data_IF_612384982710
#
_entry.id   IF_612384982710
#
_cell.length_a   1.000
_cell.length_b   1.000
_cell.length_c   1.000
_cell.angle_alpha   90.00
_cell.angle_beta   90.00
_cell.angle_gamma   90.00
#
_symmetry.space_group_name_H-M   'P 1'
#
loop_
_entity.id
_entity.type
_entity.pdbx_description
1 polymer ?
#
# COMPACT_ATOMS: atom_id res chain seq x y z
N UNK A 1 -4.35 22.45 87.17
CA UNK A 1 -3.22 21.62 85.85
C UNK A 1 -4.15 20.44 85.35
N UNK A 2 -4.93 20.76 84.20
CA UNK A 2 -4.89 20.30 82.54
C UNK A 2 -4.12 18.70 82.52
N UNK A 3 -5.19 17.62 81.51
CA UNK A 3 -6.02 18.39 80.79
C UNK A 3 -6.19 16.43 79.82
N UNK A 4 -7.37 16.43 79.15
CA UNK A 4 -8.32 15.48 78.58
C UNK A 4 -6.98 14.49 77.92
N UNK A 5 -7.69 13.37 77.46
CA UNK A 5 -7.80 12.62 76.51
C UNK A 5 -6.96 12.13 75.67
N UNK A 6 -6.83 10.89 75.02
CA UNK A 6 -7.36 10.32 74.09
C UNK A 6 -6.85 9.05 73.46
N UNK A 7 -8.03 8.35 72.90
CA UNK A 7 -7.56 6.74 72.40
C UNK A 7 -6.94 6.78 71.40
N UNK A 8 -6.08 5.52 71.22
CA UNK A 8 -5.62 4.73 70.27
C UNK A 8 -5.45 3.26 69.87
N UNK A 9 -6.55 3.51 69.19
CA UNK A 9 -6.99 1.38 68.65
C UNK A 9 -5.68 1.10 67.45
N UNK A 10 -5.06 0.51 67.79
CA UNK A 10 -4.13 -0.53 67.32
C UNK A 10 -4.96 -1.66 66.52
N UNK A 11 -5.49 -1.07 65.03
CA UNK A 11 -6.06 -2.42 64.47
C UNK A 11 -4.67 -2.72 63.10
N UNK A 12 -4.36 -3.57 63.32
CA UNK A 12 -3.84 -4.51 62.93
C UNK A 12 -3.78 -4.21 61.49
N UNK A 13 -3.30 -3.80 60.44
CA UNK A 13 -3.32 -3.64 59.11
C UNK A 13 -3.07 -5.11 58.08
N UNK A 14 -3.98 -5.24 57.89
CA UNK A 14 -3.61 -6.53 56.86
C UNK A 14 -2.82 -6.02 56.03
N UNK A 15 -1.42 -6.96 56.07
CA UNK A 15 -0.99 -6.88 54.65
C UNK A 15 -1.37 -7.33 53.67
N UNK A 16 -1.58 -5.85 52.83
CA UNK A 16 -1.90 -5.72 51.33
C UNK A 16 -1.17 -6.59 50.68
N UNK A 17 -1.06 -7.85 50.20
CA UNK A 17 -0.77 -8.86 49.38
C UNK A 17 -1.18 -7.78 48.15
N UNK A 18 -0.14 -7.31 47.26
CA UNK A 18 -0.51 -6.71 45.94
C UNK A 18 0.08 -7.50 45.19
N UNK A 19 -1.45 -7.95 44.60
CA UNK A 19 -2.03 -9.01 43.87
C UNK A 19 -1.42 -8.40 42.33
N UNK A 20 -0.46 -9.22 42.40
CA UNK A 20 -0.15 -8.45 40.67
C UNK A 20 -1.34 -8.61 39.60
N UNK A 21 -1.47 -8.14 39.00
CA UNK A 21 -2.72 -8.01 38.01
C UNK A 21 -2.12 -9.04 37.04
N UNK A 22 -2.90 -10.40 36.70
CA UNK A 22 -2.41 -10.46 35.37
C UNK A 22 -2.05 -10.17 33.97
N UNK A 23 -0.84 -9.54 33.97
CA UNK A 23 -0.21 -8.58 33.49
C UNK A 23 -0.39 -8.85 31.39
N UNK A 24 -1.34 -7.84 31.17
CA UNK A 24 -1.72 -8.10 29.44
C UNK A 24 0.16 -8.22 28.76
N UNK A 25 0.02 -9.47 28.00
CA UNK A 25 1.44 -9.75 27.22
C UNK A 25 1.87 -8.64 25.99
N UNK A 26 2.64 -8.50 26.09
CA UNK A 26 3.23 -7.07 24.52
C UNK A 26 2.40 -8.23 23.04
N UNK A 27 2.40 -8.90 22.90
CA UNK A 27 2.12 -10.02 21.77
C UNK A 27 0.34 -10.31 21.87
N UNK A 28 0.12 -9.95 23.05
CA UNK A 28 -1.56 -9.68 22.85
C UNK A 28 -2.34 -8.57 22.42
N UNK A 29 -1.14 -7.37 22.80
CA UNK A 29 -1.21 -6.11 22.56
C UNK A 29 -1.66 -5.92 21.36
N UNK A 30 -0.15 -6.54 20.57
CA UNK A 30 0.46 -6.51 18.79
C UNK A 30 -1.04 -7.16 18.21
N UNK A 31 -1.43 -8.05 18.57
CA UNK A 31 -2.30 -9.09 17.75
C UNK A 31 -3.66 -8.56 17.81
N UNK A 32 -4.21 -7.99 19.16
CA UNK A 32 -5.26 -6.66 19.29
C UNK A 32 -5.10 -5.59 18.39
N UNK A 33 -4.13 -4.75 17.90
CA UNK A 33 -3.48 -3.56 17.12
C UNK A 33 -3.87 -4.10 15.79
N UNK A 34 -2.79 -5.43 15.25
CA UNK A 34 -2.74 -6.00 14.04
C UNK A 34 -4.40 -5.82 13.76
N UNK A 35 -5.67 -6.59 14.70
CA UNK A 35 -6.38 -7.03 14.31
C UNK A 35 -7.47 -5.95 13.86
N UNK A 36 -7.30 -4.64 14.59
CA UNK A 36 -7.63 -3.10 14.66
C UNK A 36 -7.58 -2.80 12.87
N UNK A 37 -6.05 -2.93 12.63
CA UNK A 37 -5.72 -2.20 11.73
C UNK A 37 -6.11 -2.98 10.81
N UNK A 38 -6.18 -4.42 10.04
CA UNK A 38 -6.45 -5.17 9.36
C UNK A 38 -8.10 -4.84 9.27
N UNK A 39 -9.04 -4.48 10.06
CA UNK A 39 -10.34 -4.55 9.73
C UNK A 39 -10.94 -2.80 9.96
N UNK A 40 -10.30 -1.98 9.91
CA UNK A 40 -10.38 -0.05 9.39
C UNK A 40 -9.11 0.22 9.39
N UNK A 41 -8.11 0.18 8.97
CA UNK A 41 -6.98 0.63 8.23
C UNK A 41 -5.96 1.69 9.51
N UNK A 42 -4.91 1.83 9.46
CA UNK A 42 -3.85 2.68 10.73
C UNK A 42 -4.79 3.58 11.52
N UNK A 43 -5.77 4.34 11.45
CA UNK A 43 -6.61 5.47 11.88
C UNK A 43 -7.27 5.00 13.01
N UNK A 44 -7.61 3.84 13.09
CA UNK A 44 -7.85 2.83 13.91
C UNK A 44 -7.32 2.58 15.28
N UNK A 45 -5.54 2.58 15.23
CA UNK A 45 -4.81 1.88 15.84
C UNK A 45 -5.23 3.66 16.82
N UNK A 46 -5.46 3.68 18.20
CA UNK A 46 -5.79 4.40 18.91
C UNK A 46 -6.05 3.61 20.28
N UNK A 47 -5.21 4.53 21.57
CA UNK A 47 -5.04 3.79 22.74
C UNK A 47 -6.41 3.15 23.37
N UNK A 48 -7.72 4.29 23.45
CA UNK A 48 -8.87 3.79 23.75
C UNK A 48 -9.50 2.14 22.99
N UNK A 49 -9.78 2.22 22.38
CA UNK A 49 -10.38 1.35 21.36
C UNK A 49 -8.97 -0.05 21.57
N UNK A 50 -8.19 0.30 21.76
CA UNK A 50 -6.90 -0.86 21.80
C UNK A 50 -7.40 -1.63 23.31
N UNK A 51 -7.54 -0.68 24.05
CA UNK A 51 -7.63 -1.03 25.85
C UNK A 51 -8.65 -1.62 25.87
N UNK A 52 -9.89 -1.13 25.40
CA UNK A 52 -11.25 -1.42 25.78
C UNK A 52 -11.66 -3.20 24.64
N UNK A 53 -10.90 -3.13 23.61
CA UNK A 53 -10.83 -4.38 22.81
C UNK A 53 -9.84 -5.48 23.65
N UNK A 54 -9.06 -5.15 24.84
CA UNK A 54 -8.12 -6.04 25.51
C UNK A 54 -8.97 -6.29 26.98
N UNK A 55 -9.79 -5.22 27.00
CA UNK A 55 -10.75 -5.65 28.61
C UNK A 55 -9.44 -4.81 29.43
N UNK A 56 -8.97 -4.14 29.14
CA UNK A 56 -7.99 -3.43 30.14
C UNK A 56 -8.11 -1.54 30.14
N UNK A 57 -7.55 -1.18 31.09
CA UNK A 57 -7.42 0.49 30.71
C UNK A 57 -6.18 1.22 29.84
N UNK A 58 -6.55 2.52 29.60
CA UNK A 58 -5.26 3.05 29.15
C UNK A 58 -4.12 2.94 29.53
N UNK A 59 -4.05 3.40 31.10
CA UNK A 59 -2.69 3.50 31.41
C UNK A 59 -1.98 2.04 31.44
N UNK A 60 -3.22 0.89 31.65
CA UNK A 60 -2.25 -0.15 31.47
C UNK A 60 -1.59 -0.34 30.13
N UNK A 61 -1.98 -0.02 29.01
CA UNK A 61 -1.32 -0.14 27.85
C UNK A 61 0.16 0.68 27.39
N UNK A 62 -0.28 1.84 28.17
CA UNK A 62 0.77 2.82 28.09
C UNK A 62 1.84 2.90 29.16
N UNK A 63 1.50 2.15 30.21
CA UNK A 63 2.93 1.35 30.77
C UNK A 63 3.65 -0.09 30.37
N UNK A 64 3.28 -0.53 29.07
CA UNK A 64 4.10 -1.55 28.08
C UNK A 64 4.20 -0.99 27.35
N UNK A 65 3.71 -0.02 26.65
CA UNK A 65 3.85 0.19 24.83
C UNK A 65 4.37 1.60 24.93
N UNK A 66 4.12 2.49 25.58
CA UNK A 66 4.71 3.56 26.10
C UNK A 66 3.38 4.47 24.98
N UNK A 67 3.99 6.01 24.21
CA UNK A 67 3.37 6.84 23.78
C UNK A 67 2.24 6.03 22.34
N UNK A 68 1.66 6.95 21.77
CA UNK A 68 1.61 6.25 20.36
C UNK A 68 2.32 6.12 19.58
N UNK A 69 3.32 6.95 19.35
CA UNK A 69 4.37 6.56 18.92
C UNK A 69 5.49 5.21 19.08
N UNK A 70 5.42 5.32 20.30
CA UNK A 70 6.12 3.92 20.57
C UNK A 70 5.27 2.62 20.73
N UNK A 71 4.02 2.91 21.06
CA UNK A 71 3.12 2.19 20.24
C UNK A 71 3.14 1.30 18.66
N UNK A 72 3.35 2.58 18.10
CA UNK A 72 3.53 2.47 16.90
C UNK A 72 5.03 1.67 16.40
N UNK A 73 6.05 1.76 16.72
CA UNK A 73 7.55 1.22 16.79
C UNK A 73 7.50 0.02 17.15
N UNK A 74 6.90 0.05 18.16
CA UNK A 74 6.81 -1.46 18.65
C UNK A 74 6.21 -2.33 18.12
N UNK A 75 4.77 -1.87 17.73
CA UNK A 75 4.17 -2.54 16.85
C UNK A 75 4.73 -3.08 15.21
N UNK A 76 5.37 -1.62 14.89
CA UNK A 76 6.30 -2.20 13.40
C UNK A 76 7.48 -3.75 13.84
N UNK A 77 8.15 -3.65 14.82
CA UNK A 77 9.35 -4.11 15.34
C UNK A 77 8.90 -5.26 15.35
N UNK A 78 7.76 -5.66 16.29
CA UNK A 78 7.40 -6.99 16.34
C UNK A 78 6.25 -7.79 14.83
N UNK A 79 6.03 -6.87 14.19
CA UNK A 79 5.18 -7.55 12.92
C UNK A 79 6.08 -7.62 11.78
N UNK A 80 7.94 -6.90 11.84
CA UNK A 80 8.34 -7.39 11.11
C UNK A 80 8.81 -8.00 11.92
N UNK A 81 9.69 -8.80 13.03
CA UNK A 81 10.00 -9.93 13.22
C UNK A 81 8.90 -11.06 13.14
N UNK A 82 7.60 -11.03 13.06
CA UNK A 82 7.07 -12.59 12.10
C UNK A 82 6.92 -12.39 10.52
N UNK A 83 7.51 -11.35 10.11
CA UNK A 83 7.24 -11.19 8.84
C UNK A 83 8.77 -11.75 8.96
N UNK A 84 9.99 -11.49 9.10
CA UNK A 84 11.46 -12.52 8.62
C UNK A 84 11.12 -13.71 9.18
N UNK A 85 10.41 -14.05 9.55
CA UNK A 85 10.16 -15.90 10.04
C UNK A 85 9.74 -16.30 8.73
N UNK A 86 8.40 -15.28 8.18
CA UNK A 86 7.92 -15.95 6.63
C UNK A 86 8.57 -16.03 5.60
N UNK A 87 9.45 -14.82 5.77
CA UNK A 87 10.50 -14.55 4.51
C UNK A 87 11.94 -15.76 4.39
N UNK A 88 12.07 -15.93 5.92
CA UNK A 88 13.50 -17.11 6.26
C UNK A 88 13.16 -18.14 5.47
N UNK A 89 11.28 -18.83 6.14
CA UNK A 89 10.92 -20.00 5.46
C UNK A 89 10.99 -20.21 4.12
N UNK A 90 10.71 -19.12 3.68
CA UNK A 90 10.71 -18.81 2.11
C UNK A 90 12.15 -18.95 1.30
N UNK A 91 12.90 -18.52 1.33
CA UNK A 91 13.71 -18.75 1.46
C UNK A 91 15.20 -19.69 1.26
N UNK A 92 14.64 -20.27 2.72
CA UNK A 92 15.13 -21.88 3.10
C UNK A 92 14.34 -22.82 1.71
N UNK A 93 12.90 -22.78 1.27
CA UNK A 93 12.83 -23.77 0.28
C UNK A 93 12.84 -23.33 -0.93
N UNK A 94 12.93 -22.37 -1.21
CA UNK A 94 13.74 -21.65 -2.32
C UNK A 94 15.23 -21.90 -2.90
N UNK A 95 16.00 -22.43 -1.70
CA UNK A 95 17.21 -22.97 -1.81
C UNK A 95 17.24 -24.35 -1.67
N UNK A 96 16.13 -24.85 -0.92
CA UNK A 96 16.16 -26.29 -0.82
C UNK A 96 15.66 -26.85 -2.56
N UNK A 97 14.74 -26.70 -3.06
CA UNK A 97 14.19 -27.00 -4.69
C UNK A 97 15.13 -26.40 -5.51
N UNK A 98 16.08 -25.47 -5.32
CA UNK A 98 17.40 -25.11 -6.16
C UNK A 98 16.47 -24.18 -7.26
N UNK A 99 15.91 -22.79 -7.38
CA UNK A 99 15.35 -21.97 -7.81
C UNK A 99 15.86 -21.24 -8.42
N UNK A 100 17.12 -21.72 -9.17
CA UNK A 100 18.01 -20.77 -10.59
C UNK A 100 17.55 -20.24 -11.58
N UNK A 101 16.68 -20.39 -11.73
CA UNK A 101 16.11 -20.15 -13.22
C UNK A 101 15.08 -18.85 -13.33
N UNK A 102 14.08 -17.86 -13.82
CA UNK A 102 13.83 -16.99 -13.73
C UNK A 102 12.27 -17.94 -13.49
N UNK A 103 11.86 -19.02 -14.19
CA UNK A 103 10.12 -19.47 -13.90
C UNK A 103 10.30 -20.04 -12.88
N UNK A 104 11.13 -20.83 -12.55
CA UNK A 104 11.01 -21.46 -10.76
C UNK A 104 11.16 -19.95 -10.19
N UNK A 105 12.27 -19.77 -10.49
CA UNK A 105 11.68 -17.82 -8.81
C UNK A 105 10.39 -18.02 -9.21
N UNK A 106 10.12 -16.96 -10.65
CA UNK A 106 8.81 -16.47 -10.33
C UNK A 106 7.63 -17.49 -9.86
N UNK A 107 7.65 -18.94 -9.91
CA UNK A 107 7.03 -19.51 -9.45
C UNK A 107 6.04 -19.75 -7.72
N UNK A 108 7.96 -19.65 -7.81
CA UNK A 108 8.12 -19.54 -5.86
C UNK A 108 7.64 -18.49 -5.27
N UNK A 109 8.35 -17.25 -5.50
CA UNK A 109 7.81 -15.80 -5.56
C UNK A 109 6.17 -15.45 -5.76
N UNK A 110 5.34 -16.44 -6.42
CA UNK A 110 3.59 -16.03 -6.50
C UNK A 110 3.19 -16.83 -5.60
N UNK A 111 3.83 -17.85 -4.65
CA UNK A 111 3.38 -18.96 -4.01
C UNK A 111 3.76 -18.06 -2.65
N UNK A 112 4.83 -17.61 -2.23
CA UNK A 112 4.88 -16.82 -1.58
C UNK A 112 4.63 -15.08 -1.26
N UNK A 113 3.98 -14.77 -2.41
CA UNK A 113 3.13 -13.51 -2.37
C UNK A 113 1.60 -14.01 -1.74
N UNK A 114 1.00 -15.49 -2.55
CA UNK A 114 -0.06 -15.70 -2.17
C UNK A 114 -0.16 -15.91 -0.50
N UNK A 115 0.68 -16.41 -0.18
CA UNK A 115 0.40 -16.81 1.26
C UNK A 115 1.06 -15.63 2.05
N UNK A 116 1.64 -14.67 1.79
CA UNK A 116 1.67 -13.67 2.55
C UNK A 116 0.05 -12.79 2.56
N UNK A 117 -0.67 -12.27 1.32
CA UNK A 117 -1.50 -12.02 1.46
C UNK A 117 -2.82 -12.54 2.00
N UNK A 118 -2.60 -14.08 2.45
CA UNK A 118 -3.86 -14.51 2.85
C UNK A 118 -3.36 -14.91 4.59
N UNK A 119 -2.38 -16.02 4.59
CA UNK A 119 -1.99 -16.30 6.02
C UNK A 119 -1.07 -14.90 6.67
N UNK A 120 -0.26 -14.82 6.40
CA UNK A 120 0.33 -13.32 6.64
C UNK A 120 -0.40 -12.04 6.24
N UNK A 121 -1.29 -12.06 6.32
CA UNK A 121 -2.15 -10.62 5.91
C UNK A 121 -2.79 -9.46 6.70
N UNK A 122 -2.36 -9.52 7.69
CA UNK A 122 -1.88 -8.29 9.24
C UNK A 122 -0.73 -8.05 8.80
N UNK A 123 -0.17 -8.99 8.36
CA UNK A 123 1.31 -7.79 8.35
C UNK A 123 1.67 -7.28 6.90
N UNK A 124 1.26 -8.06 6.00
CA UNK A 124 0.64 -7.62 4.70
C UNK A 124 0.14 -6.34 5.04
N UNK A 125 -1.33 -5.81 5.54
CA UNK A 125 -2.06 -4.99 5.58
C UNK A 125 -1.14 -3.57 6.05
N UNK A 126 -0.84 -4.06 7.16
CA UNK A 126 0.09 -3.47 8.54
C UNK A 126 1.78 -2.36 7.60
N UNK A 127 2.07 -3.07 6.94
CA UNK A 127 3.15 -2.71 6.00
C UNK A 127 2.57 -1.92 4.95
N UNK A 128 1.89 -2.12 4.20
CA UNK A 128 1.42 -1.12 3.32
C UNK A 128 0.03 0.51 3.68
N UNK A 129 -0.21 0.20 5.00
CA UNK A 129 -0.56 1.30 5.93
C UNK A 129 0.26 2.22 6.40
N UNK A 130 1.41 1.51 6.54
CA UNK A 130 2.54 1.94 6.81
C UNK A 130 3.53 3.20 6.05
N UNK A 131 3.33 2.67 4.84
CA UNK A 131 4.40 2.80 3.86
C UNK A 131 3.30 4.49 2.94
N UNK A 132 1.46 3.94 3.13
CA UNK A 132 0.78 5.18 2.75
C UNK A 132 1.04 5.95 3.65
N UNK A 133 0.63 6.13 5.11
CA UNK A 133 0.61 6.81 6.16
C UNK A 133 2.20 7.83 6.19
N UNK A 134 3.53 7.13 5.99
CA UNK A 134 4.74 7.80 5.60
C UNK A 134 4.33 8.71 4.78
N UNK A 135 4.09 8.01 3.30
CA UNK A 135 4.06 9.08 2.14
C UNK A 135 3.10 10.46 2.56
N UNK A 136 2.05 10.51 3.14
CA UNK A 136 1.51 11.43 3.69
C UNK A 136 2.28 12.42 4.61
N UNK A 137 3.04 11.89 5.69
CA UNK A 137 3.55 12.68 7.01
C UNK A 137 5.37 12.87 6.13
N UNK A 138 5.43 14.18 6.99
CA UNK A 138 6.54 14.38 6.74
C UNK A 138 7.87 13.81 8.13
N UNK A 139 7.61 12.70 8.64
CA UNK A 139 8.61 12.30 9.29
C UNK A 139 8.57 10.55 9.17
N UNK A 140 9.42 10.12 8.93
CA UNK A 140 9.97 8.99 8.80
C UNK A 140 9.66 7.82 10.75
N UNK A 141 9.90 6.94 10.04
CA UNK A 141 9.53 5.61 10.44
C UNK A 141 11.04 4.64 10.98
N UNK A 142 11.63 4.56 11.73
CA UNK A 142 12.71 3.48 11.54
C UNK A 142 12.93 2.55 11.18
N UNK A 143 11.63 2.01 12.33
CA UNK A 143 11.37 0.06 12.15
C UNK A 143 10.53 0.25 10.60
N UNK A 144 10.16 0.90 10.42
CA UNK A 144 9.48 0.52 9.01
C UNK A 144 10.71 0.75 7.70
N UNK A 145 11.61 1.28 8.04
CA UNK A 145 13.02 1.30 6.67
C UNK A 145 13.59 0.14 7.24
N UNK A 146 14.08 -0.72 8.39
CA UNK A 146 14.17 -1.98 8.51
C UNK A 146 13.75 -2.59 7.69
N UNK A 147 12.38 -2.69 8.02
CA UNK A 147 11.64 -3.83 7.49
C UNK A 147 11.04 -3.62 6.03
N UNK A 148 11.42 -2.53 5.14
CA UNK A 148 11.31 -2.68 3.80
C UNK A 148 13.22 -2.83 3.46
N UNK A 149 13.48 -2.64 4.11
CA UNK A 149 14.91 -2.80 3.77
C UNK A 149 15.12 -4.70 3.63
N UNK A 150 14.75 -5.33 4.64
CA UNK A 150 14.95 -6.88 4.86
C UNK A 150 13.83 -7.40 3.57
N UNK A 151 12.67 -7.15 3.34
CA UNK A 151 11.68 -7.52 2.62
C UNK A 151 12.03 -7.40 1.19
N UNK A 152 12.68 -6.08 0.48
CA UNK A 152 13.66 -5.91 -0.44
C UNK A 152 14.29 -6.65 -0.87
N UNK A 153 15.44 -6.94 0.01
CA UNK A 153 16.33 -7.88 -0.28
C UNK A 153 15.50 -9.64 -0.58
N UNK A 154 15.07 -9.47 0.28
CA UNK A 154 14.29 -10.99 -0.04
C UNK A 154 13.48 -10.93 -0.96
N UNK A 155 12.34 -10.20 -1.65
CA UNK A 155 11.69 -10.14 -3.12
C UNK A 155 12.68 -10.33 -3.92
N UNK A 156 13.95 -9.16 -3.75
CA UNK A 156 14.92 -9.32 -5.21
C UNK A 156 15.67 -10.44 -5.45
N UNK A 157 15.88 -10.91 -4.19
CA UNK A 157 16.45 -12.25 -3.83
C UNK A 157 15.79 -13.77 -5.06
N UNK A 158 14.79 -13.53 -4.11
CA UNK A 158 13.19 -14.66 -4.67
C UNK A 158 12.84 -14.22 -6.32
N UNK A 159 12.98 -13.15 -6.84
CA UNK A 159 12.32 -12.76 -7.65
C UNK A 159 13.52 -12.83 -9.20
N UNK A 160 14.56 -12.49 -8.32
CA UNK A 160 15.63 -12.10 -9.78
C UNK A 160 16.98 -12.54 -9.19
N UNK A 161 17.33 -13.06 -8.47
CA UNK A 161 18.42 -14.05 -7.54
C UNK A 161 19.79 -12.68 -7.23
N UNK A 162 19.12 -11.66 -7.05
CA UNK A 162 19.85 -10.32 -7.43
C UNK A 162 19.31 -9.61 -6.17
N UNK A 163 19.87 -9.21 -4.99
CA UNK A 163 19.59 -8.05 -3.68
C UNK A 163 19.71 -6.35 -4.73
N UNK A 164 20.36 -6.47 -5.60
CA UNK A 164 20.80 -4.84 -6.36
C UNK A 164 19.17 -4.71 -6.97
N UNK A 165 18.53 -5.52 -7.10
CA UNK A 165 16.70 -4.81 -7.11
C UNK A 165 15.77 -4.72 -6.40
N UNK A 166 16.38 -4.31 -4.86
CA UNK A 166 15.50 -4.50 -3.48
C UNK A 166 14.12 -3.51 -3.70
N UNK A 167 14.70 -2.26 -4.21
CA UNK A 167 13.97 -1.49 -4.21
C UNK A 167 12.50 -1.66 -5.38
N UNK A 168 12.75 -2.30 -6.58
CA UNK A 168 12.02 -2.11 -7.72
C UNK A 168 11.18 -3.45 -7.40
N UNK A 169 12.12 -4.87 -6.68
CA UNK A 169 11.10 -6.16 -6.33
C UNK A 169 10.31 -5.77 -5.25
N UNK A 170 10.51 -4.72 -3.95
CA UNK A 170 9.64 -4.58 -3.46
C UNK A 170 8.24 -3.05 -3.68
N UNK A 171 8.61 -2.72 -4.66
CA UNK A 171 7.80 -1.86 -5.20
C UNK A 171 6.55 -2.46 -5.97
N UNK A 172 7.39 -3.38 -6.74
CA UNK A 172 6.32 -4.68 -7.46
C UNK A 172 5.65 -5.40 -6.55
N UNK A 173 6.16 -5.88 -5.62
CA UNK A 173 5.15 -6.89 -4.91
C UNK A 173 4.52 -6.10 -4.04
N UNK A 174 4.66 -4.71 -3.11
CA UNK A 174 3.94 -4.35 -1.99
C UNK A 174 2.53 -3.59 -3.10
N UNK A 175 2.64 -3.14 -4.82
CA UNK A 175 1.81 -3.01 -5.39
C UNK A 175 0.74 -4.12 -5.66
N UNK A 176 0.97 -5.04 -5.85
CA UNK A 176 0.47 -6.57 -6.22
C UNK A 176 -0.72 -7.04 -4.96
N UNK A 177 0.51 -6.73 -3.69
CA UNK A 177 -0.07 -7.11 -2.42
C UNK A 177 -1.40 -6.59 -1.83
N UNK A 178 -1.12 -4.98 -2.43
CA UNK A 178 -2.41 -4.05 -1.98
C UNK A 178 -4.03 -4.66 -2.97
N UNK A 179 -3.57 -4.71 -3.94
CA UNK A 179 -4.41 -5.35 -4.36
C UNK A 179 -5.19 -6.68 -4.39
N UNK A 180 -4.30 -7.63 -4.36
CA UNK A 180 -4.23 -9.40 -3.51
C UNK A 180 -5.40 -9.27 -2.47
N UNK A 181 -4.63 -8.58 -1.83
CA UNK A 181 -5.68 -8.33 -0.30
C UNK A 181 -7.12 -8.11 -0.53
N UNK A 182 -7.68 -7.37 -1.85
CA UNK A 182 -9.25 -7.43 -1.72
C UNK A 182 -10.16 -8.21 -3.38
N UNK A 183 -8.91 -8.45 -3.87
CA UNK A 183 -9.48 -9.31 -5.06
C UNK A 183 -8.87 -10.40 -5.65
N UNK A 184 -7.51 -10.84 -4.53
CA UNK A 184 -6.83 -11.99 -4.69
C UNK A 184 -7.80 -13.24 -4.75
N UNK A 185 -8.73 -13.09 -4.71
CA UNK A 185 -10.11 -14.77 -5.19
C UNK A 185 -10.46 -14.71 -6.37
N UNK A 186 -10.32 -13.96 -7.49
CA UNK A 186 -10.74 -13.03 -8.44
C UNK A 186 -9.95 -14.33 -9.38
N UNK A 187 -10.19 -15.58 -10.15
CA UNK A 187 -9.09 -16.45 -10.69
C UNK A 187 -8.46 -15.73 -11.87
N UNK A 188 -9.42 -14.66 -12.83
CA UNK A 188 -8.07 -13.90 -14.00
C UNK A 188 -7.85 -12.91 -13.05
N UNK A 189 -7.77 -12.49 -11.97
CA UNK A 189 -6.66 -11.68 -11.42
C UNK A 189 -5.58 -11.89 -10.67
N UNK A 190 -6.31 -12.96 -10.12
CA UNK A 190 -4.73 -14.06 -9.82
C UNK A 190 -3.69 -14.63 -11.11
N UNK A 191 -4.54 -14.94 -12.29
CA UNK A 191 -3.55 -15.48 -13.32
C UNK A 191 -2.89 -13.91 -14.30
N UNK A 192 -3.71 -12.96 -14.12
CA UNK A 192 -2.74 -12.02 -14.49
C UNK A 192 -1.90 -11.83 -13.75
N UNK A 193 -1.66 -11.72 -11.93
CA UNK A 193 -0.26 -11.08 -11.65
C UNK A 193 0.34 -12.37 -11.66
N UNK A 194 0.34 -13.57 -11.97
CA UNK A 194 1.18 -14.68 -12.10
C UNK A 194 2.06 -14.21 -13.21
N UNK A 195 1.20 -14.50 -14.49
CA UNK A 195 1.66 -13.96 -15.85
C UNK A 195 2.76 -12.83 -15.46
N UNK A 196 2.34 -11.32 -15.16
CA UNK A 196 2.78 -10.22 -14.82
C UNK A 196 4.41 -10.50 -14.06
N UNK A 197 4.32 -11.62 -12.96
CA UNK A 197 5.53 -11.74 -12.53
C UNK A 197 6.50 -12.83 -12.70
N UNK A 198 5.68 -13.77 -13.84
CA UNK A 198 6.49 -14.37 -14.34
C UNK A 198 7.75 -13.58 -15.82
N UNK A 199 6.68 -12.62 -16.11
CA UNK A 199 7.35 -11.36 -16.92
C UNK A 199 8.47 -10.72 -16.19
N UNK A 200 7.96 -10.05 -14.65
CA UNK A 200 9.06 -9.86 -13.89
C UNK A 200 10.23 -10.29 -13.71
N UNK A 201 10.30 -11.91 -13.33
CA UNK A 201 11.11 -12.48 -12.96
C UNK A 201 12.50 -12.17 -14.11
N UNK A 202 11.92 -12.10 -15.82
CA UNK A 202 12.88 -12.30 -16.60
C UNK A 202 12.79 -11.35 -17.40
N UNK A 203 12.57 -9.82 -16.74
CA UNK A 203 13.10 -8.54 -16.73
C UNK A 203 12.52 -7.81 -18.32
N UNK A 204 11.21 -8.18 -18.29
CA UNK A 204 10.30 -7.23 -18.38
C UNK A 204 9.80 -7.27 -19.81
N UNK A 205 10.76 -7.65 -20.94
CA UNK A 205 11.38 -7.61 -22.34
C UNK A 205 10.42 -8.60 -23.10
N UNK A 206 10.08 -8.46 -24.50
CA UNK A 206 9.07 -9.85 -24.86
C UNK A 206 10.00 -10.93 -25.88
N UNK A 207 11.33 -10.45 -25.82
CA UNK A 207 11.86 -11.65 -27.04
C UNK A 207 12.24 -12.52 -26.02
N UNK A 208 11.95 -12.92 -24.84
CA UNK A 208 11.74 -14.18 -24.28
C UNK A 208 10.29 -14.58 -23.75
N UNK A 209 9.05 -14.38 -24.76
CA UNK A 209 7.84 -14.68 -24.26
C UNK A 209 7.13 -14.63 -24.96
N UNK A 210 6.70 -15.65 -25.64
CA UNK A 210 6.31 -16.47 -27.35
C UNK A 210 5.09 -16.88 -26.04
N UNK A 211 4.14 -16.39 -25.66
CA UNK A 211 2.18 -16.54 -25.51
C UNK A 211 2.17 -16.00 -23.99
N UNK A 212 3.09 -15.32 -23.22
CA UNK A 212 2.41 -14.64 -22.11
C UNK A 212 1.99 -13.50 -22.38
N UNK A 213 2.66 -12.50 -22.96
CA UNK A 213 2.51 -10.76 -23.37
C UNK A 213 0.62 -11.17 -24.18
N UNK A 214 0.87 -12.38 -24.99
CA UNK A 214 -0.83 -11.83 -25.54
C UNK A 214 -1.87 -12.55 -24.92
N UNK A 215 -1.31 -13.64 -23.74
CA UNK A 215 -2.39 -13.95 -22.81
C UNK A 215 -2.97 -12.95 -21.80
N UNK A 216 -1.80 -12.26 -21.17
CA UNK A 216 -1.83 -10.68 -20.51
C UNK A 216 -3.03 -9.63 -21.25
N UNK A 217 -2.48 -9.61 -22.02
CA UNK A 217 -3.44 -8.70 -23.19
C UNK A 217 -5.25 -9.58 -23.19
N UNK A 218 -5.22 -10.63 -23.67
CA UNK A 218 -6.22 -11.22 -23.30
C UNK A 218 -7.07 -11.33 -21.84
N UNK A 219 -6.38 -11.22 -20.82
CA UNK A 219 -7.11 -11.28 -19.64
C UNK A 219 -7.23 -9.75 -19.58
N UNK A 220 -6.72 -8.80 -19.59
CA UNK A 220 -6.96 -7.77 -19.16
C UNK A 220 -8.37 -7.50 -20.13
N UNK A 221 -9.12 -7.87 -21.34
CA UNK A 221 -9.98 -7.99 -21.85
C UNK A 221 -11.12 -8.93 -21.33
N UNK A 222 -10.51 -9.89 -20.61
CA UNK A 222 -11.73 -10.47 -19.32
C UNK A 222 -12.28 -9.57 -18.44
N UNK A 223 -11.71 -8.36 -18.34
CA UNK A 223 -12.49 -7.52 -17.03
C UNK A 223 -13.31 -7.32 -17.69
N UNK A 224 -15.05 -7.40 -17.56
CA UNK A 224 -15.97 -6.87 -17.50
C UNK A 224 -16.42 -5.68 -16.36
N UNK A 225 -16.30 -4.64 -16.89
CA UNK A 225 -16.23 -3.53 -15.66
C UNK A 225 -17.24 -2.51 -16.26
N UNK A 226 -18.08 -1.96 -15.38
CA UNK A 226 -18.59 -1.11 -15.23
C UNK A 226 -18.49 0.28 -15.63
N UNK A 227 -18.79 0.88 -16.91
CA UNK A 227 -18.20 2.10 -17.68
C UNK A 227 -18.37 3.13 -16.30
N UNK A 228 -17.76 3.74 -15.95
CA UNK A 228 -18.35 5.06 -14.76
C UNK A 228 -19.20 5.66 -15.35
N UNK A 229 -20.83 6.06 -14.89
CA UNK A 229 -21.66 5.80 -15.78
C UNK A 229 -21.42 7.75 -16.45
N UNK A 230 -21.41 8.09 -17.92
CA UNK A 230 -21.20 9.00 -18.41
C UNK A 230 -21.36 10.76 -17.41
N UNK A 231 -20.31 10.78 -17.17
CA UNK A 231 -20.39 12.28 -16.17
C UNK A 231 -21.62 13.18 -16.71
N UNK A 232 -22.91 13.53 -16.03
CA UNK A 232 -23.03 13.93 -16.49
C UNK A 232 -22.90 15.94 -15.98
N UNK A 233 -22.18 16.00 -16.83
CA UNK A 233 -21.12 17.02 -17.41
C UNK A 233 -21.78 18.50 -17.16
N UNK A 234 -22.45 19.05 -15.76
CA UNK A 234 -22.71 20.44 -16.06
C UNK A 234 -22.73 20.90 -14.56
N UNK A 235 -22.92 20.11 -13.76
CA UNK A 235 -23.22 20.72 -12.23
C UNK A 235 -22.05 20.93 -11.41
N UNK A 236 -22.15 22.48 -11.44
CA UNK A 236 -20.78 22.90 -10.36
C UNK A 236 -20.90 22.58 -9.18
N UNK A 237 -21.71 22.23 -8.33
CA UNK A 237 -21.41 21.68 -7.03
C UNK A 237 -20.93 20.33 -7.08
N UNK A 238 -22.09 19.70 -7.78
CA UNK A 238 -21.24 18.25 -7.83
C UNK A 238 -19.42 18.06 -7.59
N UNK A 239 -19.15 19.18 -9.40
CA UNK A 239 -17.87 19.04 -9.33
C UNK A 239 -16.93 19.59 -8.57
N UNK A 240 -17.30 20.66 -7.25
CA UNK A 240 -16.85 21.26 -6.23
C UNK A 240 -16.60 19.86 -4.83
N UNK A 241 -17.62 19.04 -4.90
CA UNK A 241 -17.52 17.98 -3.88
C UNK A 241 -16.55 17.05 -4.28
N UNK A 242 -16.55 16.53 -5.73
CA UNK A 242 -15.78 15.88 -6.34
C UNK A 242 -14.08 16.21 -6.16
N UNK A 243 -13.89 17.78 -6.19
CA UNK A 243 -13.01 18.38 -6.26
C UNK A 243 -12.31 18.25 -4.63
N UNK A 244 -12.77 18.62 -3.92
CA UNK A 244 -12.99 18.49 -2.16
C UNK A 244 -12.61 17.08 -1.55
N UNK A 245 -13.11 16.37 -2.17
CA UNK A 245 -12.63 15.05 -1.82
C UNK A 245 -11.65 14.63 -2.58
N UNK A 246 -11.26 14.30 -3.76
CA UNK A 246 -10.20 14.45 -3.83
C UNK A 246 -9.10 15.17 -3.56
N UNK A 247 -9.33 16.09 -2.80
CA UNK A 247 -8.06 16.58 -2.06
C UNK A 247 -7.81 16.10 -0.73
N UNK A 248 -8.80 15.89 -0.13
CA UNK A 248 -8.93 14.89 1.35
C UNK A 248 -8.23 13.29 1.11
N UNK A 249 -8.57 12.78 -0.02
CA UNK A 249 -7.94 11.40 -0.77
C UNK A 249 -6.53 11.83 -0.41
N UNK A 250 -5.46 12.81 -1.61
CA UNK A 250 -4.55 13.05 -1.40
C UNK A 250 -3.10 13.29 -0.25
N UNK A 251 -4.49 14.31 0.57
CA UNK A 251 -3.56 15.04 1.48
C UNK A 251 -3.93 13.74 3.04
N UNK A 252 -4.99 13.41 3.09
CA UNK A 252 -5.26 12.78 4.59
C UNK A 252 -5.77 11.29 3.68
N UNK A 253 -5.50 10.68 3.43
CA UNK A 253 -5.87 9.06 2.98
C UNK A 253 -7.48 9.11 2.48
N UNK A 254 -7.46 8.30 2.09
CA UNK A 254 -9.23 7.43 1.41
C UNK A 254 -10.26 7.54 2.83
N UNK A 255 -9.36 7.23 3.81
CA UNK A 255 -10.41 6.92 5.11
C UNK A 255 -10.61 8.57 5.69
N UNK A 256 -10.20 9.29 5.21
CA UNK A 256 -11.05 10.89 5.74
C UNK A 256 -11.67 10.90 5.13
N UNK A 257 -12.42 10.43 4.03
CA UNK A 257 -13.81 10.96 3.04
C UNK A 257 -14.95 10.08 3.75
N UNK A 258 -15.61 11.13 4.20
CA UNK A 258 -17.10 11.17 4.34
C UNK A 258 -17.82 12.25 4.15
N UNK A 259 -19.40 11.71 4.14
CA UNK A 259 -20.21 12.86 3.58
C UNK A 259 -19.77 14.25 4.49
N UNK A 260 -19.67 14.30 5.21
CA UNK A 260 -19.52 15.06 6.42
C UNK A 260 -18.41 15.80 6.53
N UNK A 261 -17.34 14.95 6.01
CA UNK A 261 -15.96 15.71 6.38
C UNK A 261 -16.06 16.80 4.57
N UNK A 262 -16.07 15.83 3.57
CA UNK A 262 -16.67 16.72 2.14
C UNK A 262 -17.22 17.80 2.23
N UNK A 263 -18.56 17.57 2.72
CA UNK A 263 -19.64 18.78 2.84
C UNK A 263 -19.18 20.01 3.94
N UNK A 264 -18.04 19.88 4.59
CA UNK A 264 -17.13 21.03 5.13
C UNK A 264 -16.59 21.51 4.19
N UNK A 265 -15.42 20.80 3.68
CA UNK A 265 -14.08 20.86 2.66
C UNK A 265 -14.96 21.62 1.77
N UNK A 266 -15.97 21.43 1.14
CA UNK A 266 -16.60 21.59 0.12
C UNK A 266 -17.54 22.85 0.16
N UNK A 267 -17.92 23.47 1.71
CA UNK A 267 -18.48 24.32 1.85
C UNK A 267 -20.05 24.44 1.27
N UNK A 268 -20.58 23.40 1.53
CA UNK A 268 -22.00 22.95 0.94
C UNK A 268 -22.78 21.28 2.07
N UNK A 269 -23.20 21.81 2.59
CA UNK A 269 -24.56 21.14 3.37
C UNK A 269 -24.62 19.27 3.26
N UNK A 270 -24.64 18.83 4.11
CA UNK A 270 -24.19 17.23 4.12
C UNK A 270 -25.20 16.51 3.22
N UNK A 271 -26.33 17.19 3.53
CA UNK A 271 -27.81 16.73 2.55
C UNK A 271 -27.25 16.75 1.21
N UNK A 272 -26.56 17.95 0.61
CA UNK A 272 -26.06 18.25 -0.76
C UNK A 272 -25.19 16.55 -1.37
N UNK A 273 -24.08 16.70 -0.70
CA UNK A 273 -23.48 15.03 -0.69
C UNK A 273 -24.20 14.55 -0.52
N UNK A 274 -25.09 13.85 0.11
CA UNK A 274 -25.80 12.63 -0.64
C UNK A 274 -26.70 12.79 -1.33
N UNK A 275 -27.09 14.00 -1.65
CA UNK A 275 -27.79 13.84 -2.75
C UNK A 275 -27.37 13.59 -4.12
N UNK A 276 -26.16 13.63 -4.46
CA UNK A 276 -25.41 14.00 -5.31
C UNK A 276 -24.62 12.26 -5.75
N UNK A 277 -24.36 11.39 -4.51
CA UNK A 277 -23.60 10.21 -4.34
C UNK A 277 -23.85 9.17 -3.65
N UNK A 278 -25.14 9.35 -2.79
CA UNK A 278 -26.06 8.75 -2.07
C UNK A 278 -24.94 7.79 -0.99
N UNK A 279 -24.08 7.16 -1.45
CA UNK A 279 -22.90 6.01 -0.60
C UNK A 279 -21.15 6.64 -1.04
N UNK A 280 -21.00 6.68 0.28
CA UNK A 280 -19.31 6.95 0.46
C UNK A 280 -18.93 6.33 -0.62
N UNK A 281 -18.59 5.24 -0.86
CA UNK A 281 -17.96 4.26 -2.36
C UNK A 281 -18.21 4.82 -3.49
N UNK A 282 -19.26 5.49 -3.30
CA UNK A 282 -19.35 6.21 -5.27
C UNK A 282 -18.64 7.66 -5.32
N UNK A 283 -19.02 8.40 -3.70
CA UNK A 283 -17.95 9.45 -3.74
C UNK A 283 -17.01 9.21 -3.73
N UNK A 284 -15.85 8.39 -3.05
CA UNK A 284 -15.09 7.95 -3.55
C UNK A 284 -14.59 7.47 -5.05
N UNK A 285 -14.91 6.56 -5.41
CA UNK A 285 -14.62 6.69 -7.09
C UNK A 285 -14.87 7.73 -7.88
N UNK A 286 -15.65 8.42 -7.65
CA UNK A 286 -16.04 9.45 -8.08
C UNK A 286 -14.63 10.51 -8.15
N UNK A 287 -14.12 10.99 -7.06
CA UNK A 287 -12.68 11.51 -6.75
C UNK A 287 -11.80 10.84 -7.45
N UNK A 288 -11.23 9.22 -6.64
CA UNK A 288 -10.35 9.03 -7.83
C UNK A 288 -10.03 9.45 -9.17
N UNK A 289 -11.66 9.11 -9.50
CA UNK A 289 -11.85 9.39 -11.09
C UNK A 289 -10.97 10.97 -11.41
N UNK A 290 -11.32 11.45 -10.40
CA UNK A 290 -11.07 13.32 -10.60
C UNK A 290 -9.18 13.14 -10.34
N UNK A 291 -8.96 12.13 -9.52
CA UNK A 291 -7.38 12.50 -9.36
C UNK A 291 -6.82 12.21 -10.75
N UNK A 292 -7.19 10.65 -11.60
CA UNK A 292 -6.60 10.06 -12.30
C UNK A 292 -7.36 11.35 -13.86
N UNK A 293 -8.07 11.86 -13.92
CA UNK A 293 -8.37 12.90 -14.88
C UNK A 293 -7.26 14.20 -14.76
N UNK A 294 -7.04 14.38 -13.84
CA UNK A 294 -6.79 15.84 -13.53
C UNK A 294 -5.00 15.81 -13.71
N UNK A 295 -3.95 14.38 -13.53
CA UNK A 295 -3.43 13.96 -13.76
C UNK A 295 -3.37 13.55 -15.46
N UNK A 296 -4.22 12.85 -16.23
CA UNK A 296 -4.31 13.11 -17.89
C UNK A 296 -4.55 14.46 -18.45
N UNK A 297 -5.44 15.55 -18.02
CA UNK A 297 -5.48 16.65 -18.77
C UNK A 297 -4.01 17.57 -18.22
N UNK A 298 -3.39 17.32 -17.56
CA UNK A 298 -1.99 18.05 -17.18
C UNK A 298 -0.99 17.31 -17.87
N UNK A 299 -0.84 16.34 -18.11
CA UNK A 299 0.10 15.40 -19.32
C UNK A 299 -0.38 15.57 -20.90
N UNK A 300 -1.42 16.16 -20.72
CA UNK A 300 -2.14 16.44 -22.31
C UNK A 300 -1.72 17.58 -22.49
N UNK A 301 -2.01 18.60 -21.69
CA UNK A 301 -1.71 20.07 -22.23
C UNK A 301 -0.03 20.56 -22.60
N UNK A 302 0.78 19.55 -21.68
CA UNK A 302 2.26 19.41 -21.32
C UNK A 302 2.67 19.10 -23.61
N UNK A 303 1.73 17.90 -23.56
CA UNK A 303 1.91 17.32 -25.03
C UNK A 303 2.45 18.09 -26.20
N UNK A 304 1.25 18.80 -25.82
CA UNK A 304 0.21 19.72 -27.11
C UNK A 304 1.27 21.08 -27.31
N UNK A 305 2.00 21.42 -25.98
CA UNK A 305 2.63 22.61 -26.44
C UNK A 305 2.53 23.86 -25.33
N UNK A 306 1.29 23.93 -25.39
CA UNK A 306 0.31 25.07 -23.79
C UNK A 306 1.52 25.02 -22.98
N UNK A 307 2.66 25.45 -22.72
CA UNK A 307 3.23 26.75 -21.97
C UNK A 307 3.40 25.70 -20.64
N UNK A 308 2.76 24.04 -20.70
CA UNK A 308 3.44 23.84 -18.84
C UNK A 308 4.62 22.93 -19.12
N UNK A 309 5.37 23.04 -18.11
CA UNK A 309 6.62 22.14 -17.58
C UNK A 309 6.26 21.22 -17.74
N UNK A 310 7.47 19.95 -17.26
CA UNK A 310 7.31 18.90 -17.09
C UNK A 310 5.53 18.33 -15.57
N UNK A 311 4.85 17.22 -16.01
CA UNK A 311 4.03 17.31 -14.67
C UNK A 311 4.78 17.46 -13.49
N UNK A 312 4.37 18.69 -12.78
CA UNK A 312 4.75 18.44 -11.08
C UNK A 312 5.07 17.28 -10.61
N UNK A 313 6.01 16.71 -10.06
CA UNK A 313 5.97 15.53 -9.31
C UNK A 313 4.90 15.16 -8.15
N UNK A 314 4.52 16.31 -7.62
CA UNK A 314 3.27 16.17 -6.75
C UNK A 314 1.99 15.59 -7.46
N UNK A 315 1.72 16.18 -9.03
CA UNK A 315 0.89 15.25 -9.64
C UNK A 315 1.04 13.97 -9.97
N UNK A 316 1.90 13.34 -9.93
CA UNK A 316 2.85 12.15 -9.99
C UNK A 316 2.25 11.30 -8.68
N UNK A 317 2.69 12.35 -7.82
CA UNK A 317 2.70 11.68 -5.85
C UNK A 317 0.90 11.33 -5.90
N UNK A 318 0.21 12.35 -6.13
CA UNK A 318 -0.90 12.20 -5.93
C UNK A 318 -2.11 10.96 -6.89
N UNK A 319 -1.58 10.63 -8.32
CA UNK A 319 -1.80 9.74 -8.71
C UNK A 319 -1.45 8.15 -8.23
N UNK A 320 0.03 8.57 -7.64
CA UNK A 320 0.42 6.99 -7.03
C UNK A 320 0.03 6.85 -5.83
N UNK A 321 -0.42 7.70 -4.85
CA UNK A 321 -1.19 7.67 -3.28
C UNK A 321 -2.78 7.39 -4.13
N UNK A 322 -3.82 7.88 -5.04
CA UNK A 322 -4.39 7.45 -5.33
C UNK A 322 -5.11 6.55 -5.42
N UNK A 323 -4.27 6.00 -6.60
CA UNK A 323 -4.48 3.97 -7.12
C UNK A 323 -3.54 3.03 -6.03
N UNK A 324 -2.81 3.69 -5.18
CA UNK A 324 -2.81 2.48 -4.12
C UNK A 324 -3.36 2.62 -3.29
N UNK A 325 -4.14 3.88 -2.39
CA UNK A 325 -4.92 3.55 -1.27
C UNK A 325 -6.41 3.19 -1.53
N UNK A 326 -6.88 2.82 -3.03
CA UNK A 326 -8.33 2.06 -3.15
C UNK A 326 -7.91 0.87 -3.09
N UNK A 327 -6.73 0.16 -3.76
CA UNK A 327 -6.33 -1.53 -3.77
C UNK A 327 -6.43 -1.75 -2.15
N UNK A 328 -5.70 -1.13 -1.14
CA UNK A 328 -6.00 -1.35 0.40
C UNK A 328 -7.43 -1.14 0.75
N UNK A 329 -8.03 -0.28 0.58
CA UNK A 329 -9.10 0.16 0.53
C UNK A 329 -10.19 -0.99 0.69
N UNK A 330 -10.36 -1.51 -1.06
CA UNK A 330 -11.24 -3.19 -1.45
C UNK A 330 -11.07 -3.96 -0.89
N UNK A 331 -10.26 -4.15 0.16
CA UNK A 331 -9.50 -5.29 0.95
C UNK A 331 -10.46 -5.08 2.06
N UNK A 332 -11.25 -4.26 3.07
CA UNK A 332 -12.27 -3.69 4.12
C UNK A 332 -14.06 -2.95 3.43
N UNK A 333 -13.73 -3.10 2.53
CA UNK A 333 -15.13 -2.47 1.69
C UNK A 333 -15.62 -3.21 0.16
N UNK A 334 -15.91 -4.16 -0.13
CA UNK A 334 -16.08 -4.85 -1.15
C UNK A 334 -17.29 -3.96 -1.87
N UNK A 335 -17.71 -3.28 -2.06
CA UNK A 335 -18.12 -2.43 -2.90
C UNK A 335 -16.91 -1.83 -4.00
N UNK A 336 -16.10 -1.79 -3.00
CA UNK A 336 -14.44 -0.76 -4.52
C UNK A 336 -13.47 -1.58 -5.12
N UNK A 337 -14.12 -3.15 -4.59
CA UNK A 337 -13.65 -4.45 -5.36
C UNK A 337 -13.57 -4.22 -7.35
N UNK A 338 -14.88 -3.91 -7.70
CA UNK A 338 -14.61 -3.32 -8.86
C UNK A 338 -14.32 -2.44 -9.49
N UNK A 339 -13.84 -1.05 -8.62
CA UNK A 339 -12.72 -0.04 -9.01
C UNK A 339 -11.46 -0.39 -8.96
N UNK A 340 -10.89 -1.33 -7.79
CA UNK A 340 -9.99 -1.80 -7.71
C UNK A 340 -8.98 -2.26 -8.70
N UNK A 341 -10.38 -3.43 -9.29
CA UNK A 341 -9.58 -4.23 -10.50
C UNK A 341 -9.69 -3.80 -11.86
N UNK A 342 -10.35 -2.59 -11.79
CA UNK A 342 -10.66 -1.71 -12.99
C UNK A 342 -9.26 -1.46 -12.60
N UNK A 343 -9.02 -0.17 -11.86
CA UNK A 343 -7.86 0.22 -11.89
C UNK A 343 -6.12 -0.56 -11.82
N UNK A 344 -6.14 -1.60 -11.28
CA UNK A 344 -5.08 -2.75 -11.47
C UNK A 344 -5.43 -3.29 -13.22
N UNK A 345 -6.29 -3.34 -13.79
CA UNK A 345 -5.89 -3.96 -14.93
C UNK A 345 -5.56 -2.76 -15.81
N UNK A 346 -5.86 -1.85 -16.00
CA UNK A 346 -5.15 -0.66 -16.69
C UNK A 346 -4.07 0.29 -16.58
N UNK A 347 -3.03 -0.29 -15.58
CA UNK A 347 -2.00 0.09 -14.95
C UNK A 347 -0.64 -0.19 -16.67
N UNK A 348 -0.48 0.50 -17.11
CA UNK A 348 0.32 0.53 -18.00
C UNK A 348 -0.14 1.07 -19.57
N UNK A 349 -1.71 0.99 -19.35
CA UNK A 349 -2.27 1.23 -20.36
C UNK A 349 -2.05 2.69 -21.64
N UNK A 350 -1.77 3.91 -20.50
CA UNK A 350 -0.93 5.02 -21.75
C UNK A 350 0.21 5.26 -21.75
N UNK A 351 0.87 4.20 -21.53
CA UNK A 351 2.62 3.96 -21.60
C UNK A 351 2.49 3.75 -23.16
N UNK A 352 3.97 4.26 -23.35
CA UNK A 352 4.23 3.87 -24.99
C UNK A 352 5.98 4.09 -24.65
N UNK A 353 6.06 3.40 -25.80
CA UNK A 353 7.97 3.29 -26.27
C UNK A 353 9.02 4.54 -25.69
N UNK A 354 8.07 5.60 -26.49
CA UNK A 354 8.65 6.97 -26.14
C UNK A 354 8.98 7.35 -24.64
N UNK A 355 8.45 6.84 -24.16
CA UNK A 355 8.06 6.93 -22.88
C UNK A 355 9.33 6.12 -21.76
N UNK A 356 9.73 5.19 -22.31
CA UNK A 356 10.86 3.88 -21.90
C UNK A 356 12.39 4.87 -21.61
N UNK A 357 12.31 5.43 -23.27
CA UNK A 357 13.98 6.08 -23.06
C UNK A 357 13.77 7.49 -22.71
N UNK A 358 12.74 7.95 -22.19
CA UNK A 358 12.77 8.88 -21.28
C UNK A 358 13.34 9.10 -20.18
N UNK A 359 12.85 7.67 -19.46
CA UNK A 359 13.14 7.18 -18.41
C UNK A 359 14.32 6.55 -18.24
N UNK A 360 15.45 6.46 -19.19
CA UNK A 360 16.12 5.69 -19.94
C UNK A 360 16.12 4.02 -19.18
N UNK A 361 15.05 3.56 -19.80
CA UNK A 361 14.34 2.15 -19.70
C UNK A 361 15.37 1.57 -21.32
N UNK A 362 15.71 0.53 -20.99
CA UNK A 362 16.98 -0.12 -22.12
C UNK A 362 15.68 -0.83 -23.18
N UNK A 363 13.92 -0.78 -23.16
CA UNK A 363 13.26 -1.58 -23.91
C UNK A 363 12.47 -1.18 -24.82
N UNK A 364 12.57 0.37 -25.27
CA UNK A 364 11.64 0.62 -26.11
C UNK A 364 11.27 0.18 -27.06
N UNK A 365 12.71 -0.64 -27.98
CA UNK A 365 12.61 -1.39 -29.23
C UNK A 365 11.46 -2.52 -29.30
N UNK A 366 11.61 -3.62 -28.01
CA UNK A 366 10.58 -4.88 -27.40
C UNK A 366 10.00 -4.19 -26.58
N UNK A 367 9.11 -2.66 -26.27
CA UNK A 367 8.13 -2.34 -25.59
C UNK A 367 6.33 -2.56 -26.18
N UNK A 368 6.02 -3.66 -25.62
CA UNK A 368 4.33 -4.03 -25.52
C UNK A 368 3.86 -3.55 -24.73
N UNK A 369 2.18 -4.33 -24.80
CA UNK A 369 1.33 -3.87 -23.54
C UNK A 369 1.78 -4.73 -22.40
N UNK A 370 2.39 -6.04 -22.45
CA UNK A 370 2.61 -6.57 -21.13
C UNK A 370 3.92 -5.79 -20.29
N UNK A 371 4.52 -5.56 -21.08
CA UNK A 371 6.03 -4.66 -20.55
C UNK A 371 5.33 -3.49 -19.81
N UNK A 372 4.70 -2.89 -20.42
CA UNK A 372 3.97 -1.42 -19.82
C UNK A 372 2.88 -1.90 -18.46
N UNK A 373 2.59 -2.85 -18.13
CA UNK A 373 2.16 -3.77 -17.44
C UNK A 373 2.56 -3.40 -16.36
N UNK A 374 3.74 -4.84 -16.36
CA UNK A 374 4.68 -5.05 -15.05
C UNK A 374 5.38 -3.51 -14.80
N UNK A 375 6.14 -2.95 -15.80
CA UNK A 375 6.69 -1.91 -15.33
C UNK A 375 6.10 -0.93 -14.90
N UNK A 376 4.55 -0.32 -14.78
CA UNK A 376 3.89 0.32 -14.77
C UNK A 376 3.57 -0.30 -12.77
N UNK A 377 3.59 -1.59 -12.59
CA UNK A 377 3.02 -2.04 -10.89
C UNK A 377 4.41 -1.61 -10.69
N UNK A 378 5.29 -1.96 -10.83
CA UNK A 378 6.93 -1.53 -10.53
C UNK A 378 6.92 -0.72 -9.81
N UNK A 379 6.83 0.76 -11.10
CA UNK A 379 6.64 2.18 -11.08
C UNK A 379 6.04 2.64 -9.68
N UNK A 380 4.96 2.22 -9.66
CA UNK A 380 3.76 2.85 -8.80
C UNK A 380 4.28 2.53 -7.44
N UNK A 381 4.43 0.90 -7.11
CA UNK A 381 4.92 0.74 -5.86
C UNK A 381 6.60 1.45 -5.49
N UNK A 382 7.25 1.44 -5.99
CA UNK A 382 8.68 2.08 -6.28
C UNK A 382 8.36 4.01 -5.58
N UNK A 383 7.22 4.25 -6.46
CA UNK A 383 6.81 5.57 -6.02
C UNK A 383 6.35 5.82 -4.45
N UNK A 384 5.61 4.95 -4.38
CA UNK A 384 4.54 4.69 -3.01
C UNK A 384 6.33 4.66 -1.61
N UNK A 385 7.23 3.61 -1.68
CA UNK A 385 7.92 3.84 -1.18
C UNK A 385 9.06 4.67 -1.65
N UNK A 386 9.08 5.46 -2.18
CA UNK A 386 10.05 6.58 -2.74
C UNK A 386 9.27 7.91 -1.62
N UNK A 387 8.09 8.03 -1.90
CA UNK A 387 7.51 8.96 -0.71
C UNK A 387 7.29 8.28 0.53
N UNK A 388 7.59 7.42 1.01
CA UNK A 388 7.06 6.89 2.10
C UNK A 388 9.03 6.95 3.04
N UNK A 389 9.76 7.06 1.76
CA UNK A 389 11.23 7.29 2.59
C UNK A 389 11.78 8.57 2.56
N UNK A 390 10.60 9.29 1.94
CA UNK A 390 11.53 10.96 1.12
C UNK A 390 12.67 10.88 0.27
N UNK A 391 11.96 9.85 -0.51
CA UNK A 391 13.48 10.13 -1.99
C UNK A 391 12.25 9.64 -3.18
N UNK A 392 11.47 10.74 -3.39
CA UNK A 392 10.86 10.67 -4.52
C UNK A 392 11.44 11.24 -5.20
N UNK A 393 12.44 11.68 -5.44
CA UNK A 393 13.38 12.05 -6.77
C UNK A 393 12.99 11.79 -8.04
N UNK A 394 13.13 11.93 -8.82
CA UNK A 394 13.28 11.26 -10.33
C UNK A 394 14.82 10.49 -10.06
N UNK A 395 15.97 10.45 -9.96
CA UNK A 395 16.84 10.26 -10.04
C UNK A 395 16.93 8.65 -9.35
N UNK A 396 16.16 8.58 -7.76
CA UNK A 396 15.66 7.67 -7.94
C UNK A 396 15.02 6.80 -8.22
N UNK A 397 14.27 6.78 -8.83
CA UNK A 397 13.35 6.18 -10.04
C UNK A 397 14.45 5.37 -11.55
N UNK A 398 15.11 6.72 -11.88
CA UNK A 398 15.94 6.29 -12.86
C UNK A 398 17.33 5.40 -12.76
N UNK A 399 17.47 5.31 -11.25
CA UNK A 399 18.58 4.45 -10.62
C UNK A 399 17.98 3.14 -10.61
N UNK A 400 16.95 2.71 -9.73
CA UNK A 400 16.35 1.40 -9.96
C UNK A 400 16.44 1.03 -11.40
N UNK A 401 15.83 1.30 -12.46
CA UNK A 401 15.67 0.67 -13.64
C UNK A 401 16.76 0.84 -14.31
N UNK A 402 18.09 1.13 -13.93
CA UNK A 402 19.24 1.47 -14.67
C UNK A 402 19.83 -0.05 -13.96
N UNK A 403 19.70 -0.17 -12.70
CA UNK A 403 19.69 -1.69 -12.27
C UNK A 403 19.29 -2.51 -12.33
N UNK A 404 18.32 -2.07 -12.93
CA UNK A 404 17.20 -3.44 -13.82
C UNK A 404 18.33 -3.77 -15.00
N UNK A 405 18.48 -2.79 -16.06
CA UNK A 405 19.44 -2.94 -17.10
C UNK A 405 20.47 -3.69 -16.87
N UNK A 406 21.61 -3.01 -16.34
CA UNK A 406 22.65 -3.51 -15.51
C UNK A 406 22.10 -5.28 -15.44
N UNK A 407 21.60 -5.72 -14.34
CA UNK A 407 20.92 -6.65 -14.11
C UNK A 407 20.77 -7.78 -15.48
N UNK A 408 20.40 -7.42 -15.98
CA UNK A 408 19.65 -8.21 -17.46
C UNK A 408 21.08 -8.69 -18.30
N UNK A 409 22.07 -7.48 -18.53
CA UNK A 409 23.11 -7.33 -19.72
C UNK A 409 24.39 -7.99 -18.82
N UNK A 410 24.16 -9.17 -17.53
CA UNK A 410 25.21 -9.02 -16.75
C UNK A 410 26.32 -7.66 -16.63
N UNK A 411 25.76 -6.72 -16.81
CA UNK A 411 27.07 -5.53 -16.74
C UNK A 411 26.86 -5.15 -14.73
N UNK A 412 26.17 -5.98 -14.43
CA UNK A 412 26.60 -5.74 -12.97
C UNK A 412 27.68 -6.77 -12.20
N UNK A 413 29.04 -5.85 -12.63
CA UNK A 413 30.50 -6.89 -12.11
C UNK A 413 30.83 -6.33 -10.95
#
# INVERSE_FOLDING_TARGET
MTGRSDCDRCASVSANRSIATPGISVDAIVDKALDLIASGGLAELTLRPLATGLGVSVPVISARMGSKEQLLEGLTQAAHTRDRAFLEKWAALAKAVGATDSASRAAIAELALREWVTRERRQAVLLIELVHDRALRRDRLAALEDWLDDAGRFWATLIFGDTALAELALGYVLDEAGFSLGIGDDPKYALLRSLCLQRFARGIFADADAGTGAAIASLIGLFDTAAPPAVEEEDPKRQRIIASAAELIVSQGIDSVTHRSVALAAGVPASTVVYHFGSRPALVVASLHAVIARFHRRRSDIRIGDGGGPPSDTSIEDLIKATSMIALASAREPSLRPYAIDMRRRRGENWRASDMQAMQIGIGAAFDRAAGQVLSIAAFGLGMIGMARKASDPAHFAQAFAALEAWRTGSLA
#
